data_IF_379872352605
#
_entry.id   IF_379872352605
#
_cell.length_a   1.000
_cell.length_b   1.000
_cell.length_c   1.000
_cell.angle_alpha   90.00
_cell.angle_beta   90.00
_cell.angle_gamma   90.00
#
_symmetry.space_group_name_H-M   'P 1'
#
loop_
_entity.id
_entity.type
_entity.pdbx_description
1 polymer ?
#
# COMPACT_ATOMS: atom_id res chain seq x y z
N UNK A 1 13.53 -25.49 -1.17
CA UNK A 1 14.51 -25.86 -2.03
C UNK A 1 16.20 -24.76 -2.23
N UNK A 2 16.20 -23.29 -1.96
CA UNK A 2 17.05 -22.70 -1.94
C UNK A 2 17.54 -23.16 -0.77
N UNK A 3 19.01 -21.94 -0.50
CA UNK A 3 19.74 -21.72 0.60
C UNK A 3 19.59 -19.94 0.69
N UNK A 4 19.81 -19.96 2.35
CA UNK A 4 19.89 -18.78 2.43
C UNK A 4 20.51 -18.43 3.20
N UNK A 5 21.86 -17.26 3.40
CA UNK A 5 23.11 -17.28 4.13
C UNK A 5 23.31 -15.81 4.39
N UNK A 6 23.81 -15.76 5.34
CA UNK A 6 23.96 -14.19 5.92
C UNK A 6 25.66 -14.12 5.02
N UNK A 7 25.51 -12.90 4.36
CA UNK A 7 26.50 -12.54 3.15
C UNK A 7 28.17 -12.38 3.88
N UNK A 8 29.00 -12.60 3.45
CA UNK A 8 30.32 -12.20 3.83
C UNK A 8 30.55 -10.67 4.36
N UNK A 9 29.53 -10.05 3.18
CA UNK A 9 29.91 -8.30 2.93
C UNK A 9 28.31 -8.04 2.14
N UNK A 10 27.35 -7.40 3.36
CA UNK A 10 26.07 -6.87 3.30
C UNK A 10 26.19 -5.62 2.29
N UNK A 11 25.36 -5.86 1.52
CA UNK A 11 25.09 -4.61 0.18
C UNK A 11 24.17 -3.49 0.56
N UNK A 12 24.39 -2.46 0.78
CA UNK A 12 23.04 -1.21 1.11
C UNK A 12 23.67 0.05 0.70
N UNK A 13 22.87 -0.02 -0.25
CA UNK A 13 22.61 1.34 -1.32
C UNK A 13 23.05 0.94 -2.54
N UNK A 14 23.59 2.30 -3.61
CA UNK A 14 23.59 1.93 -5.21
C UNK A 14 25.03 0.77 -5.68
N UNK A 15 24.14 -0.19 -6.31
CA UNK A 15 25.49 -1.47 -6.45
C UNK A 15 25.24 -1.67 -7.79
N UNK A 16 26.10 -2.00 -8.79
CA UNK A 16 26.65 -2.93 -9.70
C UNK A 16 25.91 -4.10 -10.14
N UNK A 17 24.86 -4.46 -10.74
CA UNK A 17 24.15 -5.32 -10.91
C UNK A 17 24.50 -5.97 -12.55
N UNK A 18 24.47 -6.85 -12.46
CA UNK A 18 24.93 -7.50 -14.01
C UNK A 18 23.71 -8.54 -14.30
N UNK A 19 22.82 -8.52 -15.13
CA UNK A 19 21.30 -8.62 -15.73
C UNK A 19 21.52 -10.11 -16.59
N UNK A 20 21.11 -10.87 -16.95
CA UNK A 20 21.18 -11.43 -17.98
C UNK A 20 19.80 -10.92 -18.94
N UNK A 21 19.85 -10.15 -20.61
CA UNK A 21 19.10 -9.33 -21.13
C UNK A 21 18.30 -11.01 -21.51
N UNK A 22 18.65 -12.36 -21.68
CA UNK A 22 17.34 -13.25 -22.21
C UNK A 22 16.19 -13.18 -21.11
N UNK A 23 15.88 -13.31 -20.03
CA UNK A 23 15.03 -12.64 -19.00
C UNK A 23 14.03 -11.56 -19.79
N UNK A 24 13.03 -12.04 -19.67
CA UNK A 24 11.76 -11.00 -20.11
C UNK A 24 11.43 -10.04 -18.71
N UNK A 25 11.90 -9.89 -17.43
CA UNK A 25 12.32 -8.74 -16.41
C UNK A 25 13.12 -7.67 -16.93
N UNK A 26 14.45 -8.57 -18.03
CA UNK A 26 15.61 -7.44 -18.55
C UNK A 26 15.57 -7.23 -19.63
N UNK A 27 14.40 -6.98 -19.85
CA UNK A 27 14.29 -6.71 -21.68
C UNK A 27 14.19 -5.26 -21.95
N UNK A 28 15.10 -5.12 -22.78
CA UNK A 28 15.68 -3.70 -22.77
C UNK A 28 16.25 -2.96 -21.95
N UNK A 29 16.97 -3.61 -20.69
CA UNK A 29 17.82 -3.36 -19.70
C UNK A 29 19.48 -3.77 -19.84
N UNK A 30 20.03 -2.45 -19.89
CA UNK A 30 21.38 -2.52 -20.16
C UNK A 30 21.93 -3.73 -19.00
N UNK A 31 22.77 -4.60 -19.66
CA UNK A 31 23.66 -5.61 -19.08
C UNK A 31 23.80 -5.58 -17.84
N UNK A 32 24.93 -4.11 -17.57
CA UNK A 32 24.62 -3.56 -16.26
C UNK A 32 24.37 -2.64 -15.69
N UNK A 33 23.92 -2.25 -14.54
CA UNK A 33 22.89 -1.04 -14.38
C UNK A 33 23.11 -1.13 -13.08
N UNK A 34 22.62 0.22 -11.96
CA UNK A 34 22.87 0.28 -11.09
C UNK A 34 21.38 0.15 -10.33
N UNK A 35 21.41 -0.82 -9.53
CA UNK A 35 20.54 -0.82 -8.17
C UNK A 35 20.40 -0.96 -7.31
N UNK A 36 18.98 -0.58 -6.41
CA UNK A 36 19.67 -0.14 -5.02
C UNK A 36 19.68 -1.64 -3.97
N UNK A 37 20.39 -1.48 -3.19
CA UNK A 37 20.60 -3.23 -2.37
C UNK A 37 20.21 -2.40 -0.82
N UNK A 38 19.85 -3.52 -0.06
CA UNK A 38 19.36 -3.08 1.35
C UNK A 38 19.46 -4.46 1.78
N UNK A 39 20.33 -4.84 1.63
CA UNK A 39 20.26 -7.02 2.52
C UNK A 39 21.89 -7.43 2.90
N UNK A 40 21.46 -7.88 4.39
CA UNK A 40 22.59 -8.71 4.99
C UNK A 40 22.37 -10.27 4.88
N UNK A 41 21.33 -10.99 4.33
CA UNK A 41 20.78 -12.52 3.91
C UNK A 41 21.04 -12.33 2.40
N UNK A 42 21.90 -13.57 1.99
CA UNK A 42 21.69 -13.44 0.17
C UNK A 42 21.42 -15.10 0.00
N UNK A 43 20.28 -15.17 -0.72
CA UNK A 43 20.04 -16.95 -1.85
C UNK A 43 21.63 -17.20 -2.51
N UNK A 44 22.17 -18.26 -1.57
CA UNK A 44 23.80 -18.52 -1.98
C UNK A 44 23.75 -19.81 -2.89
N UNK A 45 21.78 -20.05 -2.71
CA UNK A 45 21.91 -20.97 -4.07
C UNK A 45 20.62 -21.41 -4.66
N UNK A 46 19.93 -20.83 -5.49
CA UNK A 46 18.95 -20.69 -6.31
C UNK A 46 17.82 -22.14 -5.70
N UNK A 47 16.46 -22.35 -5.85
CA UNK A 47 15.84 -23.54 -5.72
C UNK A 47 15.94 -23.86 -7.41
N UNK A 48 15.64 -25.73 -6.95
CA UNK A 48 15.51 -26.24 -8.20
C UNK A 48 14.49 -26.02 -9.18
N UNK A 49 14.57 -25.96 -10.27
CA UNK A 49 14.48 -25.44 -11.37
C UNK A 49 13.98 -23.66 -11.84
N UNK A 50 15.00 -23.39 -10.49
CA UNK A 50 15.43 -21.17 -11.06
C UNK A 50 16.18 -21.03 -11.87
N UNK A 51 16.56 -20.11 -12.75
CA UNK A 51 17.14 -19.74 -13.48
C UNK A 51 17.90 -18.60 -12.80
N UNK A 52 19.21 -18.04 -12.90
CA UNK A 52 19.56 -17.08 -12.13
C UNK A 52 19.81 -16.36 -13.16
N UNK A 53 19.35 -15.01 -13.04
CA UNK A 53 19.19 -13.87 -14.09
C UNK A 53 19.18 -12.40 -13.67
N UNK A 54 20.30 -12.45 -12.42
CA UNK A 54 20.96 -11.40 -12.34
C UNK A 54 21.79 -11.47 -10.96
N UNK A 55 23.18 -11.54 -11.06
CA UNK A 55 24.16 -11.18 -9.85
C UNK A 55 24.76 -10.24 -9.94
N UNK A 56 25.96 -10.09 -8.74
CA UNK A 56 26.60 -8.79 -8.10
C UNK A 56 27.90 -9.84 -7.77
N UNK A 57 29.15 -8.98 -7.51
CA UNK A 57 30.16 -9.70 -7.29
C UNK A 57 30.12 -10.45 -5.60
N UNK A 58 29.35 -9.82 -4.89
CA UNK A 58 29.05 -10.75 -3.87
C UNK A 58 27.52 -11.46 -3.62
N UNK A 59 26.60 -11.08 -4.68
CA UNK A 59 25.64 -11.84 -4.12
C UNK A 59 25.26 -12.60 -5.79
N UNK A 60 25.31 -13.97 -5.32
CA UNK A 60 25.41 -14.59 -6.31
C UNK A 60 24.01 -15.05 -7.39
N UNK A 61 23.15 -14.69 -6.35
CA UNK A 61 21.30 -14.57 -6.72
C UNK A 61 20.66 -13.26 -6.58
N UNK A 62 21.49 -12.67 -7.52
CA UNK A 62 20.46 -10.96 -7.32
C UNK A 62 19.15 -10.78 -7.68
N UNK A 63 19.19 -11.54 -8.93
CA UNK A 63 17.39 -12.22 -9.39
C UNK A 63 17.42 -13.47 -10.09
N UNK A 64 16.38 -14.26 -9.93
CA UNK A 64 15.98 -15.46 -9.95
C UNK A 64 14.55 -15.56 -11.01
N UNK A 65 14.52 -16.47 -11.94
CA UNK A 65 13.39 -16.78 -12.23
C UNK A 65 13.31 -18.31 -12.42
N UNK A 66 11.61 -18.20 -12.58
CA UNK A 66 10.97 -19.88 -13.07
C UNK A 66 9.79 -19.35 -14.12
N UNK A 67 10.16 -19.28 -15.18
CA UNK A 67 9.07 -18.74 -16.86
C UNK A 67 8.03 -18.99 -16.52
N UNK A 68 8.19 -20.81 -16.57
CA UNK A 68 7.17 -21.52 -16.65
C UNK A 68 5.87 -21.35 -15.98
N UNK A 69 5.80 -21.10 -14.34
CA UNK A 69 5.44 -20.51 -13.56
C UNK A 69 5.20 -19.06 -13.31
N UNK A 70 5.61 -18.56 -14.23
CA UNK A 70 5.82 -16.62 -14.08
C UNK A 70 6.24 -16.34 -12.16
N UNK A 71 6.94 -17.24 -12.23
CA UNK A 71 8.05 -16.55 -10.89
C UNK A 71 9.00 -15.82 -11.22
N UNK A 72 9.27 -14.49 -10.41
CA UNK A 72 10.66 -13.33 -10.50
C UNK A 72 10.59 -13.39 -9.62
N UNK A 73 12.31 -13.08 -8.84
CA UNK A 73 12.39 -12.25 -7.85
C UNK A 73 13.80 -11.74 -8.00
N UNK A 74 13.73 -10.68 -6.67
CA UNK A 74 14.70 -9.82 -7.03
C UNK A 74 15.11 -9.36 -5.55
N UNK A 75 16.47 -9.65 -5.53
CA UNK A 75 17.12 -8.92 -4.17
C UNK A 75 17.16 -7.44 -3.64
N UNK A 76 17.52 -6.83 -4.95
CA UNK A 76 17.50 -5.02 -5.34
C UNK A 76 15.69 -4.69 -5.12
N UNK A 77 15.69 -3.13 -5.41
CA UNK A 77 13.74 -2.55 -5.05
C UNK A 77 14.27 -2.36 -6.43
N UNK A 78 13.75 -2.65 -7.12
CA UNK A 78 13.33 -2.38 -8.64
C UNK A 78 12.10 -0.77 -8.20
N UNK A 79 11.62 -0.74 -7.25
CA UNK A 79 10.04 0.29 -6.95
C UNK A 79 11.01 1.73 -6.72
N UNK A 80 12.05 1.65 -6.30
CA UNK A 80 13.08 2.91 -5.74
C UNK A 80 13.54 3.82 -6.83
N UNK A 81 13.75 4.78 -7.00
CA UNK A 81 14.53 6.00 -7.82
C UNK A 81 15.73 5.98 -7.81
N UNK A 82 16.39 4.78 -7.10
CA UNK A 82 18.12 5.05 -6.52
C UNK A 82 18.43 3.24 -7.74
N UNK A 83 17.28 2.78 -7.92
CA UNK A 83 17.50 1.79 -9.15
C UNK A 83 17.02 2.14 -10.52
N UNK A 84 18.49 2.28 -11.60
CA UNK A 84 18.04 3.27 -12.35
C UNK A 84 17.08 3.07 -13.76
N UNK A 85 17.13 1.50 -13.88
CA UNK A 85 15.90 0.93 -14.82
C UNK A 85 15.13 -0.01 -14.09
N UNK A 86 14.66 0.82 -12.88
CA UNK A 86 13.79 -0.08 -12.20
C UNK A 86 12.42 -0.11 -12.27
N UNK A 87 11.90 1.69 -13.40
CA UNK A 87 10.34 1.40 -14.15
C UNK A 87 10.63 0.33 -15.24
N UNK A 88 11.23 0.61 -15.98
CA UNK A 88 11.83 -0.42 -17.18
C UNK A 88 11.49 -1.93 -16.57
N UNK A 89 11.95 -2.14 -15.64
CA UNK A 89 11.80 -3.82 -14.95
C UNK A 89 10.76 -3.64 -14.54
N UNK A 90 10.00 -3.22 -14.06
CA UNK A 90 8.45 -3.69 -13.19
C UNK A 90 7.22 -2.93 -14.48
N UNK A 91 7.89 -2.57 -15.28
CA UNK A 91 7.00 -2.22 -16.60
C UNK A 91 6.98 -3.63 -17.22
N UNK A 92 8.27 -4.16 -17.63
CA UNK A 92 8.59 -5.75 -18.32
C UNK A 92 7.59 -6.85 -17.23
N UNK A 93 7.88 -6.55 -15.95
CA UNK A 93 7.30 -7.61 -15.37
C UNK A 93 5.48 -7.78 -15.49
N UNK A 94 4.86 -6.27 -15.41
CA UNK A 94 3.49 -6.12 -15.71
C UNK A 94 3.04 -6.41 -17.11
N UNK A 95 3.58 -5.98 -17.82
CA UNK A 95 3.10 -6.13 -19.15
C UNK A 95 3.34 -7.13 -20.21
N UNK A 96 4.80 -7.86 -20.29
CA UNK A 96 5.55 -8.86 -20.70
C UNK A 96 5.10 -9.98 -20.03
N UNK A 97 5.62 -10.19 -18.62
CA UNK A 97 5.28 -11.38 -17.40
C UNK A 97 4.10 -11.53 -17.29
N UNK A 98 3.39 -10.64 -17.00
CA UNK A 98 1.80 -11.05 -16.25
C UNK A 98 0.65 -10.60 -17.68
N UNK A 99 1.16 -10.24 -18.62
CA UNK A 99 0.35 -9.62 -19.63
C UNK A 99 -0.73 -8.93 -19.81
N UNK A 100 -0.36 -7.49 -18.56
CA UNK A 100 -1.49 -7.04 -18.42
C UNK A 100 -1.76 -6.46 -19.42
N UNK A 101 -2.93 -5.40 -20.41
CA UNK A 101 -3.61 -4.62 -20.92
C UNK A 101 -3.25 -3.34 -20.96
N UNK A 102 -3.01 -2.90 -19.55
CA UNK A 102 -2.76 -1.48 -19.07
C UNK A 102 -3.74 -0.57 -19.72
N UNK A 103 -5.16 -0.77 -19.39
CA UNK A 103 -6.87 -0.33 -19.76
C UNK A 103 -7.31 -0.15 -18.35
N UNK A 104 -6.94 -0.22 -17.36
CA UNK A 104 -7.18 0.32 -15.59
C UNK A 104 -7.09 1.64 -15.54
N UNK A 105 -8.16 2.45 -15.57
CA UNK A 105 -8.64 3.82 -15.09
C UNK A 105 -9.17 4.59 -14.15
N UNK A 106 -8.71 5.39 -13.02
CA UNK A 106 -8.60 5.08 -11.92
C UNK A 106 -10.39 5.93 -12.21
N UNK A 107 -10.56 6.80 -13.64
CA UNK A 107 -11.92 7.19 -13.73
C UNK A 107 -12.97 6.20 -13.33
N UNK A 108 -12.99 5.10 -14.11
CA UNK A 108 -13.62 4.03 -14.60
C UNK A 108 -13.73 3.00 -13.06
N UNK A 109 -12.70 3.37 -12.23
CA UNK A 109 -12.82 2.27 -10.78
C UNK A 109 -13.84 3.26 -10.06
N UNK A 110 -13.83 4.46 -10.40
CA UNK A 110 -14.77 5.39 -9.42
C UNK A 110 -16.48 5.42 -9.73
N UNK A 111 -16.10 4.96 -10.95
CA UNK A 111 -17.51 5.27 -11.90
C UNK A 111 -18.22 3.52 -11.53
N UNK A 112 -17.54 2.20 -11.68
CA UNK A 112 -17.53 1.11 -11.42
C UNK A 112 -17.94 1.05 -9.99
N UNK A 113 -16.98 1.51 -9.07
CA UNK A 113 -17.08 1.23 -7.43
C UNK A 113 -18.60 2.09 -7.64
N UNK A 114 -19.06 3.33 -7.59
CA UNK A 114 -20.23 4.05 -7.41
C UNK A 114 -21.25 3.01 -7.57
N UNK A 115 -21.35 2.58 -9.08
CA UNK A 115 -22.19 1.44 -9.77
C UNK A 115 -22.65 0.34 -8.65
N UNK A 116 -21.58 -0.44 -8.74
CA UNK A 116 -21.58 -1.69 -7.37
C UNK A 116 -21.73 -1.50 -5.95
N UNK A 117 -21.55 -0.19 -5.77
CA UNK A 117 -21.93 0.11 -3.99
C UNK A 117 -23.85 0.66 -4.09
N UNK A 118 -24.16 1.13 -4.98
CA UNK A 118 -25.99 1.37 -5.40
C UNK A 118 -26.54 -0.39 -5.50
N UNK A 119 -25.87 -1.04 -6.52
CA UNK A 119 -26.05 -2.21 -6.22
C UNK A 119 -26.40 -3.02 -5.40
N UNK A 120 -25.38 -3.08 -4.45
CA UNK A 120 -25.24 -3.85 -3.10
C UNK A 120 -25.96 -3.03 -2.36
N UNK A 121 -26.43 -1.87 -1.67
CA UNK A 121 -27.07 -1.28 -0.81
C UNK A 121 -28.62 -0.97 -1.01
N UNK A 122 -28.77 -1.33 -2.39
CA UNK A 122 -30.31 -0.85 -3.03
C UNK A 122 -30.89 -0.01 -1.69
N UNK A 123 -31.78 -0.04 -1.34
CA UNK A 123 -32.99 0.50 -0.48
C UNK A 123 -32.52 0.26 0.91
N UNK A 124 -31.06 -0.05 1.40
CA UNK A 124 -30.91 0.09 2.84
C UNK A 124 -29.99 1.02 3.34
N UNK A 125 -29.24 1.23 4.29
CA UNK A 125 -28.55 2.63 4.89
C UNK A 125 -27.76 1.94 5.37
N UNK A 126 -26.45 3.38 5.11
CA UNK A 126 -25.27 2.46 5.86
C UNK A 126 -24.73 3.27 6.85
N UNK A 127 -23.97 3.05 7.66
CA UNK A 127 -23.42 3.34 8.91
C UNK A 127 -21.61 3.71 8.12
N UNK A 128 -21.33 4.89 8.39
CA UNK A 128 -19.30 4.92 7.81
C UNK A 128 -18.99 5.60 9.69
N UNK A 129 -18.12 4.91 10.04
CA UNK A 129 -17.29 5.13 10.73
C UNK A 129 -16.52 6.27 10.83
N UNK A 130 -16.09 7.67 10.49
CA UNK A 130 -15.03 8.52 9.88
C UNK A 130 -14.13 8.83 10.92
N UNK A 131 -12.85 8.35 10.53
CA UNK A 131 -11.40 8.79 11.19
C UNK A 131 -11.11 10.25 10.92
N UNK A 132 -11.31 10.94 10.18
CA UNK A 132 -10.56 12.13 9.47
C UNK A 132 -9.23 11.06 8.65
N UNK A 133 -8.72 9.97 8.81
CA UNK A 133 -7.77 9.52 7.77
C UNK A 133 -7.96 9.64 5.96
N UNK A 134 -7.32 9.34 5.57
CA UNK A 134 -7.58 9.45 3.98
C UNK A 134 -8.37 8.65 3.31
N UNK A 135 -8.42 7.23 4.31
CA UNK A 135 -8.77 5.73 3.77
C UNK A 135 -11.07 5.91 4.08
N UNK A 136 -10.47 6.17 5.30
CA UNK A 136 -12.40 6.62 5.50
C UNK A 136 -12.96 7.75 4.77
N UNK A 137 -12.26 8.70 4.50
CA UNK A 137 -12.82 9.72 4.26
C UNK A 137 -12.82 9.73 2.61
N UNK A 138 -11.95 8.90 1.81
CA UNK A 138 -12.33 8.33 0.38
C UNK A 138 -13.64 7.39 0.19
N UNK A 139 -14.02 6.73 1.37
CA UNK A 139 -15.07 5.93 1.17
C UNK A 139 -16.35 6.13 1.54
N UNK A 140 -16.24 7.52 2.45
CA UNK A 140 -17.57 8.03 3.08
C UNK A 140 -17.41 9.02 1.64
N UNK A 141 -16.49 9.49 1.04
CA UNK A 141 -17.14 10.25 -0.09
C UNK A 141 -17.26 9.08 -1.66
N UNK A 142 -16.94 8.12 -1.11
CA UNK A 142 -17.61 7.54 -2.75
C UNK A 142 -18.78 6.73 -2.37
N UNK A 143 -19.37 6.47 -1.03
CA UNK A 143 -20.56 6.02 -0.67
C UNK A 143 -21.75 7.71 -0.51
N UNK A 144 -20.91 8.55 -0.31
CA UNK A 144 -21.94 9.79 -0.30
C UNK A 144 -22.64 10.07 -2.21
N UNK A 145 -21.20 10.03 -2.87
CA UNK A 145 -21.43 9.88 -4.45
C UNK A 145 -22.94 8.85 -4.80
N UNK A 146 -22.50 7.50 -4.21
CA UNK A 146 -23.17 5.98 -4.60
C UNK A 146 -24.99 6.66 -4.10
N UNK A 147 -24.88 6.92 -2.62
CA UNK A 147 -26.09 6.54 -2.05
C UNK A 147 -26.33 7.72 -1.29
N UNK A 148 -26.07 8.94 -1.18
CA UNK A 148 -26.46 9.78 -0.86
C UNK A 148 -27.08 9.98 0.84
N UNK A 149 -27.92 10.45 0.58
CA UNK A 149 -28.24 10.70 2.40
C UNK A 149 -28.60 9.47 2.87
N UNK A 150 -28.95 7.85 2.20
CA UNK A 150 -28.68 6.43 2.64
C UNK A 150 -27.57 6.48 3.79
N UNK A 151 -26.36 7.29 3.58
CA UNK A 151 -25.04 7.51 4.41
C UNK A 151 -25.48 7.76 5.63
N UNK A 152 -24.96 7.51 6.74
CA UNK A 152 -24.53 8.01 8.07
C UNK A 152 -22.92 8.03 8.24
N UNK A 153 -22.64 9.43 8.26
CA UNK A 153 -21.02 9.04 8.86
C UNK A 153 -21.08 9.86 10.42
N UNK A 154 -20.46 8.75 10.98
CA UNK A 154 -20.44 9.59 12.19
C UNK A 154 -18.81 9.06 12.93
N UNK A 155 -18.51 10.14 13.94
CA UNK A 155 -17.00 10.98 14.02
C UNK A 155 -16.99 11.32 15.18
N UNK A 156 -16.20 10.41 15.76
CA UNK A 156 -15.96 10.12 17.39
C UNK A 156 -14.68 11.42 17.32
N UNK A 157 -14.73 12.64 18.43
CA UNK A 157 -13.91 13.41 19.20
C UNK A 157 -13.23 12.64 20.12
N UNK A 158 -12.72 11.86 20.27
CA UNK A 158 -11.84 11.43 21.30
C UNK A 158 -10.74 12.44 22.42
N UNK A 159 -10.92 13.86 22.12
CA UNK A 159 -10.04 14.58 22.24
C UNK A 159 -8.34 14.41 22.33
N UNK A 160 -8.00 13.37 21.73
CA UNK A 160 -6.54 13.08 20.73
C UNK A 160 -6.02 13.44 19.36
N UNK A 161 -7.22 14.38 19.04
CA UNK A 161 -7.16 14.64 17.45
C UNK A 161 -6.01 15.72 17.44
N UNK A 162 -5.35 16.12 15.89
CA UNK A 162 -4.76 16.93 16.23
C UNK A 162 -5.27 18.61 16.32
N UNK A 163 -4.92 19.39 16.72
CA UNK A 163 -5.18 20.93 16.29
C UNK A 163 -6.61 20.94 15.53
N UNK A 164 -7.59 21.17 15.57
CA UNK A 164 -8.75 21.57 14.38
C UNK A 164 -9.12 20.49 13.81
N UNK A 165 -8.70 19.23 13.75
CA UNK A 165 -8.87 18.61 13.17
C UNK A 165 -10.34 18.41 13.04
N UNK A 166 -11.12 17.88 14.08
CA UNK A 166 -12.57 18.06 14.45
C UNK A 166 -13.21 18.65 13.43
N UNK A 167 -13.12 20.33 13.53
CA UNK A 167 -13.81 21.47 13.00
C UNK A 167 -13.26 21.14 11.27
N UNK A 168 -12.21 20.17 11.00
CA UNK A 168 -11.99 20.93 9.53
C UNK A 168 -12.38 19.23 9.04
N UNK A 169 -12.64 18.43 9.65
CA UNK A 169 -13.65 17.22 9.31
C UNK A 169 -14.79 17.32 9.34
N UNK A 170 -15.98 17.85 9.69
CA UNK A 170 -16.88 18.92 10.34
C UNK A 170 -17.49 19.43 9.09
N UNK A 171 -16.04 20.14 8.79
CA UNK A 171 -16.18 21.39 7.45
C UNK A 171 -16.25 21.01 6.01
N UNK A 172 -15.77 19.56 6.18
CA UNK A 172 -15.94 18.71 4.83
C UNK A 172 -16.67 17.82 4.88
N UNK A 173 -17.68 17.39 5.70
CA UNK A 173 -18.85 16.20 5.97
C UNK A 173 -19.95 16.62 6.76
N UNK A 174 -20.02 17.92 7.56
CA UNK A 174 -20.97 18.52 8.11
C UNK A 174 -21.86 19.05 7.03
N UNK A 175 -23.13 19.50 7.85
CA UNK A 175 -24.50 19.99 6.89
C UNK A 175 -23.90 20.75 5.68
N UNK A 176 -22.98 21.94 6.59
CA UNK A 176 -22.58 22.73 5.04
C UNK A 176 -21.79 22.26 4.34
N UNK A 177 -21.16 21.55 4.26
CA UNK A 177 -20.10 20.49 3.62
C UNK A 177 -20.92 20.12 2.37
N UNK A 178 -19.43 20.03 1.15
CA UNK A 178 -20.15 19.52 0.10
C UNK A 178 -21.01 18.73 -0.32
N UNK A 179 -20.73 17.96 0.53
CA UNK A 179 -21.25 15.80 0.28
C UNK A 179 -22.74 15.62 1.11
N UNK A 180 -23.64 15.48 -0.36
CA UNK A 180 -24.96 15.11 0.58
C UNK A 180 -24.70 13.21 1.48
N UNK A 181 -25.01 13.56 2.74
CA UNK A 181 -24.62 12.47 3.74
C UNK A 181 -25.51 13.08 5.13
N UNK A 182 -25.86 12.53 5.77
CA UNK A 182 -25.53 12.59 7.41
C UNK A 182 -24.42 12.36 8.29
N UNK A 183 -24.40 13.42 8.79
CA UNK A 183 -23.32 13.99 9.67
C UNK A 183 -23.55 13.71 10.99
N UNK A 184 -22.87 12.87 11.92
CA UNK A 184 -23.30 13.08 13.63
C UNK A 184 -21.40 12.83 13.88
N UNK A 185 -21.10 14.19 14.62
CA UNK A 185 -20.01 14.46 15.64
C UNK A 185 -20.28 14.04 16.83
N UNK A 186 -19.83 13.13 17.27
CA UNK A 186 -20.08 12.83 19.06
C UNK A 186 -18.80 12.82 20.13
N UNK A 187 -18.73 13.96 20.64
CA UNK A 187 -17.39 14.66 21.39
C UNK A 187 -17.72 13.75 23.08
N UNK A 188 -16.63 12.75 22.68
CA UNK A 188 -16.43 11.56 24.06
C UNK A 188 -15.04 12.01 24.80
N UNK A 189 -14.43 13.19 24.65
CA UNK A 189 -13.20 13.81 24.64
C UNK A 189 -13.09 13.46 26.53
N UNK A 190 -14.12 13.52 27.41
CA UNK A 190 -14.05 13.75 29.08
C UNK A 190 -13.72 12.32 29.20
N UNK A 191 -14.81 11.00 28.62
CA UNK A 191 -14.80 9.92 28.20
C UNK A 191 -13.24 9.68 28.61
N UNK A 192 -13.07 9.03 27.18
CA UNK A 192 -11.53 9.10 26.99
C UNK A 192 -10.20 9.59 27.95
N UNK A 193 -10.35 11.07 28.24
CA UNK A 193 -9.24 11.58 29.27
C UNK A 193 -9.49 11.05 30.96
N UNK A 194 -10.45 10.35 31.20
CA UNK A 194 -10.79 9.44 32.48
C UNK A 194 -10.49 8.44 32.38
N UNK A 195 -10.36 7.43 31.14
CA UNK A 195 -10.19 6.06 30.99
C UNK A 195 -8.39 6.36 30.37
N UNK A 196 -7.88 7.26 30.43
CA UNK A 196 -6.23 7.26 29.96
C UNK A 196 -5.61 7.94 31.15
N UNK A 197 -6.29 8.44 32.13
CA UNK A 197 -6.07 9.11 33.74
C UNK A 197 -4.93 7.85 33.83
N UNK A 198 -3.63 8.54 34.20
CA UNK A 198 -2.19 7.96 34.81
C UNK A 198 -1.88 7.00 34.09
N UNK A 199 -2.36 6.26 32.74
CA UNK A 199 -1.53 5.41 32.09
C UNK A 199 -0.67 5.93 30.75
N UNK A 200 0.54 6.02 31.22
CA UNK A 200 2.04 6.20 30.16
C UNK A 200 2.08 5.52 29.51
N UNK A 201 2.13 4.47 29.45
CA UNK A 201 2.83 2.75 28.38
C UNK A 201 1.66 3.25 26.85
N UNK A 202 2.56 3.31 25.85
CA UNK A 202 1.58 3.79 24.69
C UNK A 202 0.86 2.33 24.21
N UNK A 203 1.06 1.20 24.49
CA UNK A 203 0.36 0.07 24.66
C UNK A 203 -0.79 -0.36 24.94
N UNK A 204 -0.80 0.11 25.94
CA UNK A 204 -2.00 0.22 26.67
C UNK A 204 -3.14 1.23 26.93
N UNK A 205 -2.94 2.34 26.67
CA UNK A 205 -3.24 3.52 25.76
C UNK A 205 -4.02 3.46 24.53
N UNK A 206 -2.99 2.60 23.48
CA UNK A 206 -3.59 2.26 22.25
C UNK A 206 -5.23 0.92 22.70
N UNK A 207 -4.74 0.28 23.75
CA UNK A 207 -5.83 -0.77 23.79
C UNK A 207 -7.43 -0.05 24.40
N UNK A 208 -7.16 0.44 25.50
CA UNK A 208 -8.13 1.66 25.98
C UNK A 208 -8.62 2.18 24.99
N UNK A 209 -8.17 2.61 24.35
CA UNK A 209 -8.48 3.73 23.28
C UNK A 209 -9.76 2.36 21.96
N UNK A 210 -8.82 1.59 21.68
CA UNK A 210 -9.53 0.61 21.17
C UNK A 210 -10.68 -0.25 21.51
N UNK A 211 -10.74 -0.43 23.12
CA UNK A 211 -11.88 -0.84 23.81
C UNK A 211 -13.02 0.30 23.43
N UNK A 212 -12.86 1.28 23.69
CA UNK A 212 -13.87 2.56 23.68
C UNK A 212 -14.14 3.16 22.63
#
# INVERSE_FOLDING_TARGET
>A
GGTVETAPVSEYGKTEVKVDKSSLLFSDVEEKTICWMSHTDYIAKAPEGFTISATTPVCPVAAMEMPEKKLYATQFHPEVLHTQEGVKMLSNFVYKVCGCSGDWKMSSFVEDTIRSIREKVGDGKVLCALSGGVDSSVAAVLLSKAIGKQLTCVFVDQGLLRKNEGDEVEAVFGPDGPYDLNFIRVNCQERFYEKLAGVSEPEAKRKIIGEE
#
